data_IF_419195616359
#
_entry.id   IF_419195616359
#
_cell.length_a   1.000
_cell.length_b   1.000
_cell.length_c   1.000
_cell.angle_alpha   90.00
_cell.angle_beta   90.00
_cell.angle_gamma   90.00
#
_symmetry.space_group_name_H-M   'P 1'
#
loop_
_entity.id
_entity.type
_entity.pdbx_description
1 polymer ?
#
# COMPACT_ATOMS: atom_id res chain seq x y z
N UNK A 1 92.31 -32.71 33.24
CA UNK A 1 91.26 -31.37 33.33
C UNK A 1 91.16 -30.04 32.90
N UNK A 2 92.61 -29.38 32.78
CA UNK A 2 92.94 -28.28 32.41
C UNK A 2 92.72 -28.06 31.05
N UNK A 3 92.88 -29.25 29.76
CA UNK A 3 92.44 -28.82 28.67
C UNK A 3 90.32 -28.78 28.35
N UNK A 4 89.91 -29.69 29.09
CA UNK A 4 88.33 -29.24 28.87
C UNK A 4 88.42 -28.05 29.77
N UNK A 5 88.55 -27.61 30.44
CA UNK A 5 88.63 -26.11 30.51
C UNK A 5 88.76 -25.13 29.65
N UNK A 6 89.61 -25.26 28.97
CA UNK A 6 90.18 -24.13 28.22
C UNK A 6 88.89 -24.95 26.49
N UNK A 7 88.69 -25.54 26.66
CA UNK A 7 88.05 -26.08 25.35
C UNK A 7 86.10 -25.27 25.84
N UNK A 8 85.79 -24.99 27.23
CA UNK A 8 84.72 -24.78 27.51
C UNK A 8 84.54 -23.22 27.67
N UNK A 9 85.98 -22.84 27.88
CA UNK A 9 86.04 -21.43 27.54
C UNK A 9 86.44 -20.73 26.39
N UNK A 10 86.51 -21.72 25.28
CA UNK A 10 86.32 -21.12 23.65
C UNK A 10 84.99 -21.26 23.31
N UNK A 11 84.14 -22.27 23.99
CA UNK A 11 82.72 -22.48 23.46
C UNK A 11 81.93 -21.40 24.05
N UNK A 12 82.30 -20.67 25.39
CA UNK A 12 81.79 -19.78 25.83
C UNK A 12 81.87 -18.24 25.29
N UNK A 13 83.38 -18.43 24.77
CA UNK A 13 83.67 -17.07 24.33
C UNK A 13 82.76 -16.64 22.71
N UNK A 14 82.34 -18.18 21.92
CA UNK A 14 82.19 -18.08 20.50
C UNK A 14 80.48 -17.87 21.31
N UNK A 15 79.84 -17.87 21.91
CA UNK A 15 78.28 -18.14 22.63
C UNK A 15 77.99 -16.34 22.41
N UNK A 16 78.99 -15.03 22.44
CA UNK A 16 78.90 -13.53 22.79
C UNK A 16 78.88 -13.06 21.01
N UNK A 17 78.67 -13.61 20.20
CA UNK A 17 79.07 -13.09 18.51
C UNK A 17 77.74 -13.52 18.09
N UNK A 18 76.75 -13.65 18.31
CA UNK A 18 75.52 -14.26 17.82
C UNK A 18 74.41 -13.63 18.29
N UNK A 19 74.52 -12.46 19.53
CA UNK A 19 73.28 -11.95 19.07
C UNK A 19 73.51 -10.29 18.49
N UNK A 20 73.16 -10.49 17.36
CA UNK A 20 71.75 -9.53 16.42
C UNK A 20 71.18 -8.77 17.33
N UNK A 21 70.89 -7.29 17.26
CA UNK A 21 70.41 -6.66 18.26
C UNK A 21 68.71 -7.30 17.55
N UNK A 22 67.81 -7.64 18.25
CA UNK A 22 66.61 -7.97 18.05
C UNK A 22 65.81 -6.93 17.35
N UNK A 23 66.45 -5.41 17.38
CA UNK A 23 65.12 -4.29 16.80
C UNK A 23 65.61 -4.42 15.46
N UNK A 24 67.38 -5.13 14.97
CA UNK A 24 67.55 -4.56 13.47
C UNK A 24 66.45 -5.20 12.43
N UNK A 25 65.19 -5.88 13.02
CA UNK A 25 64.21 -6.48 12.30
C UNK A 25 62.81 -5.85 11.81
N UNK A 26 63.34 -4.43 12.78
CA UNK A 26 61.66 -3.70 12.77
C UNK A 26 61.98 -2.50 13.18
N UNK A 27 63.44 -1.84 13.29
CA UNK A 27 63.64 -0.51 13.23
C UNK A 27 63.57 -0.07 12.02
N UNK A 28 63.32 -0.36 10.32
CA UNK A 28 63.12 0.26 9.77
C UNK A 28 61.27 0.39 9.67
N UNK A 29 60.12 -0.33 10.13
CA UNK A 29 59.01 -0.34 10.56
C UNK A 29 58.63 0.71 11.69
N UNK A 30 59.24 1.37 12.34
CA UNK A 30 59.08 2.07 13.62
C UNK A 30 59.26 3.84 12.95
N UNK A 31 58.08 4.26 12.86
CA UNK A 31 58.01 5.51 12.90
C UNK A 31 58.64 6.71 13.63
N UNK A 32 59.68 7.62 13.48
CA UNK A 32 60.22 7.99 14.43
C UNK A 32 58.59 9.08 15.44
N UNK A 33 58.85 9.35 16.56
CA UNK A 33 58.09 10.02 17.13
C UNK A 33 56.34 9.89 17.00
N UNK A 34 56.33 8.40 16.43
CA UNK A 34 54.55 8.04 16.50
C UNK A 34 53.61 8.90 14.99
N UNK A 35 52.92 8.40 14.78
CA UNK A 35 51.73 8.66 13.85
C UNK A 35 50.72 9.77 14.85
N UNK A 36 50.73 10.75 14.79
CA UNK A 36 49.64 11.70 15.38
C UNK A 36 48.12 11.52 14.44
N UNK A 37 47.36 11.09 15.58
CA UNK A 37 45.97 10.76 14.84
C UNK A 37 45.09 11.93 15.32
N UNK A 38 44.82 12.74 14.58
CA UNK A 38 43.40 13.59 15.41
C UNK A 38 41.68 12.79 15.77
N UNK A 39 41.34 13.62 16.29
CA UNK A 39 40.22 12.53 16.69
C UNK A 39 39.35 12.30 15.46
N UNK A 40 38.73 10.92 15.52
CA UNK A 40 37.87 10.34 14.15
C UNK A 40 36.67 10.69 14.68
N UNK A 41 35.77 11.00 13.35
CA UNK A 41 34.23 11.50 13.44
C UNK A 41 33.54 10.06 14.23
N UNK A 42 32.76 10.39 15.41
CA UNK A 42 32.15 9.78 16.27
C UNK A 42 30.65 9.57 16.67
N UNK A 43 29.50 8.92 16.15
CA UNK A 43 28.50 8.58 16.52
C UNK A 43 27.66 9.05 14.97
N UNK A 44 28.54 8.28 14.23
CA UNK A 44 28.12 8.91 12.62
C UNK A 44 26.88 8.33 12.21
N UNK A 45 25.90 8.82 11.50
CA UNK A 45 24.70 8.71 10.85
C UNK A 45 24.39 9.34 9.80
N UNK A 46 23.37 8.59 9.05
CA UNK A 46 23.53 8.58 7.50
C UNK A 46 21.49 8.91 7.19
N UNK A 47 21.31 10.01 6.91
CA UNK A 47 20.23 10.38 6.74
C UNK A 47 19.57 10.03 5.37
N UNK A 48 18.76 9.38 4.49
CA UNK A 48 18.13 9.28 3.06
C UNK A 48 17.54 10.37 2.99
N UNK A 49 17.98 10.41 1.16
CA UNK A 49 17.18 11.32 0.63
C UNK A 49 16.85 11.12 -1.16
N UNK A 50 16.35 11.94 -1.61
CA UNK A 50 16.11 11.93 -3.27
C UNK A 50 17.61 12.36 -4.00
N UNK A 51 18.64 11.43 -4.75
CA UNK A 51 19.58 11.94 -5.17
C UNK A 51 21.06 12.69 -3.99
N UNK A 52 20.76 12.17 -2.69
CA UNK A 52 21.36 12.89 -2.01
C UNK A 52 21.24 12.05 -0.57
N UNK A 53 22.32 12.56 0.24
CA UNK A 53 21.89 12.14 1.93
C UNK A 53 22.71 13.32 2.30
N UNK A 54 22.01 12.94 3.92
CA UNK A 54 22.53 13.75 4.99
C UNK A 54 23.46 13.09 6.20
N UNK A 55 24.87 13.60 6.33
CA UNK A 55 25.80 12.49 7.09
C UNK A 55 25.66 13.72 8.05
N UNK A 56 25.60 12.87 9.35
CA UNK A 56 25.85 13.54 10.70
C UNK A 56 26.95 12.93 11.73
N UNK A 57 27.23 13.40 12.54
CA UNK A 57 28.14 13.08 13.78
C UNK A 57 28.24 14.10 15.13
N UNK A 58 28.98 13.67 15.95
CA UNK A 58 28.97 14.52 17.09
C UNK A 58 30.44 14.86 16.84
N UNK A 59 30.81 16.50 17.38
CA UNK A 59 31.90 17.14 16.66
C UNK A 59 33.01 16.55 18.01
N UNK A 60 33.86 16.35 18.31
CA UNK A 60 35.37 15.91 18.92
C UNK A 60 35.42 16.86 20.05
N UNK A 61 36.06 15.87 20.90
CA UNK A 61 36.31 17.43 22.04
C UNK A 61 38.21 18.16 21.80
N UNK A 62 38.22 17.17 20.62
CA UNK A 62 39.62 17.63 19.76
C UNK A 62 39.84 19.18 19.52
N UNK A 63 40.48 19.97 19.70
CA UNK A 63 40.18 21.09 19.10
C UNK A 63 41.65 21.55 18.07
N UNK A 64 42.26 20.47 18.25
CA UNK A 64 43.32 20.43 16.80
C UNK A 64 42.46 19.81 15.35
N UNK A 65 41.08 19.50 15.15
CA UNK A 65 39.94 19.23 14.44
C UNK A 65 39.66 20.01 13.58
N UNK A 66 40.01 20.35 12.29
CA UNK A 66 39.97 21.70 11.52
C UNK A 66 39.15 21.50 10.13
N UNK A 67 39.44 20.14 10.08
CA UNK A 67 39.13 19.53 8.21
C UNK A 67 38.07 18.35 8.56
N UNK A 68 37.34 18.29 8.44
CA UNK A 68 36.66 17.08 7.58
C UNK A 68 36.58 16.37 6.16
N UNK A 69 37.06 15.52 5.82
CA UNK A 69 36.75 14.80 4.46
C UNK A 69 35.65 13.37 4.32
N UNK A 70 35.28 13.43 3.50
CA UNK A 70 33.79 12.36 3.32
C UNK A 70 34.39 11.86 1.65
N UNK A 71 34.32 10.17 1.56
CA UNK A 71 34.86 9.96 0.45
C UNK A 71 33.84 8.64 0.47
N UNK A 72 33.15 8.54 -0.84
CA UNK A 72 32.48 7.33 -1.48
C UNK A 72 33.22 7.03 -2.83
N UNK A 73 31.87 6.16 -3.22
CA UNK A 73 32.29 4.87 -4.86
C UNK A 73 34.05 4.53 -4.15
N UNK A 74 33.81 3.53 -3.20
CA UNK A 74 35.82 3.56 -2.89
C UNK A 74 36.99 4.38 -3.18
N UNK A 75 36.58 5.85 -2.70
CA UNK A 75 37.21 6.72 -2.50
C UNK A 75 37.54 7.48 -3.82
N UNK A 76 37.19 7.25 -4.98
CA UNK A 76 37.19 8.08 -5.99
C UNK A 76 36.51 9.12 -6.25
N UNK A 77 35.55 9.40 -5.29
CA UNK A 77 34.48 10.42 -5.07
C UNK A 77 34.63 11.06 -3.48
N UNK A 78 34.64 11.85 -3.11
CA UNK A 78 34.58 13.26 -2.30
C UNK A 78 34.28 14.44 -1.67
N UNK A 79 33.78 15.04 -0.83
CA UNK A 79 33.57 15.96 -0.16
C UNK A 79 34.64 16.87 0.91
N UNK A 80 35.22 17.75 0.59
CA UNK A 80 36.27 18.05 1.65
C UNK A 80 35.37 19.55 2.22
N UNK A 81 35.56 19.48 3.93
CA UNK A 81 34.86 21.01 3.90
C UNK A 81 35.50 20.86 5.14
N UNK A 82 35.60 22.53 6.15
CA UNK A 82 36.08 22.66 7.58
C UNK A 82 34.96 22.48 8.52
N UNK A 83 35.25 22.04 9.58
CA UNK A 83 34.77 21.31 10.74
C UNK A 83 34.29 22.84 11.64
N UNK A 84 33.04 22.81 11.56
CA UNK A 84 32.30 23.94 11.65
C UNK A 84 32.30 24.13 13.39
N UNK A 85 31.85 25.02 14.53
CA UNK A 85 32.37 25.17 16.03
C UNK A 85 30.98 24.36 16.35
N UNK A 86 29.53 23.97 15.78
CA UNK A 86 28.63 23.33 16.32
C UNK A 86 28.81 22.07 16.84
N UNK A 87 28.18 21.41 17.93
CA UNK A 87 28.56 20.11 18.57
C UNK A 87 28.42 19.27 17.77
N UNK A 88 27.29 19.41 16.93
CA UNK A 88 27.18 18.31 15.86
C UNK A 88 27.47 18.91 14.41
N UNK A 89 28.31 18.35 13.99
CA UNK A 89 28.51 18.31 12.44
C UNK A 89 27.32 17.44 11.60
N UNK A 90 27.01 18.34 10.43
CA UNK A 90 26.01 17.87 9.55
C UNK A 90 26.70 18.42 8.22
N UNK A 91 26.74 17.41 7.04
CA UNK A 91 27.12 17.73 5.91
C UNK A 91 26.01 16.84 4.61
N UNK A 92 25.60 17.61 3.68
CA UNK A 92 24.61 17.35 2.32
C UNK A 92 25.44 16.77 1.40
N UNK A 93 25.06 15.77 0.83
CA UNK A 93 26.08 15.53 -0.32
C UNK A 93 24.86 14.77 -1.49
N UNK A 94 24.93 15.66 -2.46
CA UNK A 94 23.97 15.75 -3.59
C UNK A 94 24.40 15.46 -4.67
N UNK A 95 23.62 14.85 -5.63
CA UNK A 95 23.86 14.54 -7.47
C UNK A 95 24.52 13.24 -7.40
N UNK A 96 24.03 12.25 -6.08
CA UNK A 96 24.24 11.13 -6.00
C UNK A 96 22.98 10.18 -7.05
N UNK A 97 23.36 9.38 -7.56
CA UNK A 97 22.79 8.57 -8.36
C UNK A 97 22.12 7.58 -7.14
N UNK A 98 20.94 7.03 -7.62
CA UNK A 98 20.24 5.99 -6.77
C UNK A 98 20.97 4.78 -6.47
N UNK A 99 21.07 4.30 -5.42
CA UNK A 99 22.13 3.04 -5.33
C UNK A 99 22.10 3.23 -3.37
N UNK A 100 22.54 2.25 -2.87
CA UNK A 100 23.36 2.09 -1.85
C UNK A 100 24.94 2.43 -1.59
N UNK A 101 25.38 3.55 -0.59
CA UNK A 101 26.53 3.89 -0.20
C UNK A 101 27.27 3.82 0.83
N UNK A 102 28.23 3.29 0.59
CA UNK A 102 29.21 3.39 2.04
C UNK A 102 30.13 4.24 1.74
N UNK A 103 29.80 5.39 3.11
CA UNK A 103 30.49 6.77 3.24
C UNK A 103 31.33 7.12 4.30
N UNK A 104 32.71 7.38 3.98
CA UNK A 104 34.03 6.95 4.82
C UNK A 104 34.50 8.26 5.25
N UNK A 105 34.48 8.69 6.30
CA UNK A 105 34.95 9.92 6.58
C UNK A 105 36.33 9.71 7.37
N UNK A 106 37.00 10.96 7.40
CA UNK A 106 38.28 11.24 8.12
C UNK A 106 38.37 12.74 8.22
N UNK A 107 38.89 13.10 9.74
CA UNK A 107 38.94 14.33 9.93
C UNK A 107 40.71 14.61 9.81
N UNK A 108 40.94 15.91 10.21
CA UNK A 108 42.39 16.31 9.89
C UNK A 108 42.21 17.82 10.81
N UNK A 109 43.62 17.37 11.26
CA UNK A 109 44.18 18.98 12.27
C UNK A 109 44.77 19.58 10.95
N UNK A 110 45.33 21.23 11.45
CA UNK A 110 45.90 21.94 10.99
C UNK A 110 47.04 21.71 9.92
N UNK A 111 48.03 21.08 10.63
CA UNK A 111 49.08 20.35 10.03
C UNK A 111 49.12 19.37 9.13
N UNK A 112 48.16 18.75 8.78
CA UNK A 112 47.17 17.49 7.79
C UNK A 112 47.43 15.73 8.54
N UNK A 113 48.05 16.50 9.74
CA UNK A 113 47.31 14.69 10.25
C UNK A 113 46.20 14.45 10.16
N UNK A 114 45.81 12.80 9.95
CA UNK A 114 45.02 12.43 9.45
C UNK A 114 44.03 10.95 10.25
N UNK A 115 42.73 11.35 10.51
CA UNK A 115 41.88 9.96 11.88
C UNK A 115 42.49 8.76 11.21
N UNK A 116 41.84 7.94 12.27
CA UNK A 116 41.09 6.66 11.39
C UNK A 116 40.11 7.27 10.56
N UNK A 117 39.81 5.93 10.18
CA UNK A 117 38.90 6.00 9.14
C UNK A 117 37.21 5.74 9.93
N UNK A 118 36.30 6.43 10.27
CA UNK A 118 34.85 5.85 10.43
C UNK A 118 33.62 5.84 9.20
N UNK A 119 33.37 4.79 8.94
CA UNK A 119 32.26 4.34 8.22
C UNK A 119 30.76 4.38 8.73
N UNK A 120 30.20 4.55 7.41
CA UNK A 120 28.83 4.28 7.47
C UNK A 120 27.70 3.92 6.45
N UNK A 121 26.96 3.37 6.15
CA UNK A 121 26.33 2.92 5.29
C UNK A 121 24.99 3.43 4.86
N UNK A 122 24.67 3.87 4.00
CA UNK A 122 23.18 4.05 3.38
C UNK A 122 22.73 4.32 2.16
N UNK A 123 21.23 4.25 2.03
CA UNK A 123 20.09 4.11 0.58
C UNK A 123 20.20 5.58 0.41
N UNK A 124 20.77 5.72 -1.05
CA UNK A 124 19.98 7.17 -1.83
C UNK A 124 18.73 6.37 -2.52
N UNK A 125 17.72 7.28 -2.36
CA UNK A 125 16.42 7.12 -3.30
C UNK A 125 16.47 8.27 -4.51
N UNK A 126 16.13 7.79 -5.44
CA UNK A 126 16.09 8.40 -6.99
C UNK A 126 15.07 7.93 -7.53
N UNK A 127 14.54 8.33 -8.90
CA UNK A 127 13.83 8.18 -9.83
C UNK A 127 13.33 6.75 -9.87
N UNK A 128 13.73 5.81 -10.14
CA UNK A 128 13.80 4.46 -9.78
C UNK A 128 12.62 4.00 -8.47
N UNK A 129 13.04 4.56 -7.34
CA UNK A 129 12.61 4.42 -6.32
C UNK A 129 10.75 5.03 -6.14
N UNK A 130 10.50 6.14 -7.04
CA UNK A 130 9.59 6.80 -7.31
C UNK A 130 9.12 6.63 -8.56
N UNK A 131 9.29 6.03 -9.33
CA UNK A 131 8.43 4.74 -10.54
C UNK A 131 7.90 3.99 -9.75
N UNK A 132 8.80 3.29 -8.74
CA UNK A 132 7.97 1.79 -8.23
C UNK A 132 7.15 2.16 -7.76
N UNK A 133 6.80 3.16 -7.03
CA UNK A 133 5.52 4.21 -6.21
C UNK A 133 4.25 3.83 -6.63
N UNK A 134 3.07 3.52 -6.16
CA UNK A 134 1.92 4.09 -6.81
C UNK A 134 0.73 4.12 -6.31
N UNK A 135 -0.14 4.69 -5.64
CA UNK A 135 -1.26 4.71 -5.41
C UNK A 135 -1.94 3.13 -4.66
N UNK A 136 -1.90 2.40 -3.35
CA UNK A 136 -2.47 1.29 -3.50
C UNK A 136 -3.81 1.30 -4.03
N UNK A 137 -4.33 0.23 -3.99
CA UNK A 137 -5.47 -0.49 -5.02
C UNK A 137 -7.01 0.23 -4.07
N UNK A 138 -7.68 0.49 -4.29
CA UNK A 138 -9.41 0.17 -3.81
C UNK A 138 -9.79 -1.02 -4.45
N UNK A 139 -9.95 -2.21 -3.15
CA UNK A 139 -10.36 -3.59 -3.60
C UNK A 139 -12.64 -3.48 -3.58
N UNK A 140 -12.34 -2.64 -3.08
CA UNK A 140 -14.49 -2.25 -2.63
C UNK A 140 -14.79 -0.89 -2.29
N UNK A 141 -15.82 -0.32 -2.50
CA UNK A 141 -16.21 0.72 -2.01
C UNK A 141 -17.69 0.29 -1.69
N UNK A 142 -18.10 0.35 -0.26
CA UNK A 142 -19.67 0.32 -0.01
C UNK A 142 -19.95 0.97 0.55
N UNK A 143 -21.70 1.54 0.56
CA UNK A 143 -22.25 2.44 1.74
C UNK A 143 -23.28 1.60 2.56
N UNK A 144 -23.80 1.91 3.73
CA UNK A 144 -24.44 1.39 4.56
C UNK A 144 -26.00 2.53 5.09
N UNK A 145 -27.26 2.41 5.00
CA UNK A 145 -28.07 2.73 5.55
C UNK A 145 -28.23 3.84 6.72
N UNK A 146 -26.73 3.73 7.45
CA UNK A 146 -26.78 5.52 8.26
C UNK A 146 -25.85 6.66 7.80
N UNK A 147 -25.44 5.76 6.63
CA UNK A 147 -24.03 6.71 5.73
C UNK A 147 -23.06 6.24 5.48
N UNK A 148 -22.65 5.13 6.60
CA UNK A 148 -21.14 4.82 6.54
C UNK A 148 -20.31 4.32 5.35
N UNK A 149 -19.94 5.45 4.51
CA UNK A 149 -19.19 5.01 3.57
C UNK A 149 -17.76 3.62 3.81
N UNK A 150 -16.84 2.63 3.36
CA UNK A 150 -16.51 1.68 4.14
C UNK A 150 -15.54 1.22 2.40
N UNK A 151 -14.29 1.70 2.52
CA UNK A 151 -13.01 1.40 1.79
C UNK A 151 -12.37 0.26 2.11
N UNK A 152 -12.75 -0.60 1.41
CA UNK A 152 -11.61 -1.70 1.38
C UNK A 152 -10.26 -1.57 0.34
N UNK A 153 -9.26 -1.60 1.13
CA UNK A 153 -7.73 -1.89 0.42
C UNK A 153 -7.04 -2.90 -0.19
N UNK A 154 -6.84 -3.20 -1.16
CA UNK A 154 -5.86 -3.94 -1.57
C UNK A 154 -4.61 -4.02 -0.86
N UNK A 155 -3.59 -4.93 -0.81
CA UNK A 155 -2.34 -5.32 -0.28
C UNK A 155 -1.25 -3.70 -0.47
N UNK A 156 -0.73 -3.13 1.05
CA UNK A 156 0.23 -2.03 0.97
C UNK A 156 1.02 -2.38 0.05
N UNK A 157 1.83 -1.79 -0.59
CA UNK A 157 3.29 -1.84 -0.99
C UNK A 157 4.55 -1.30 0.85
N UNK A 158 3.84 -2.49 1.43
CA UNK A 158 5.20 -1.78 2.92
C UNK A 158 6.92 -2.16 2.52
N UNK A 159 7.10 -2.60 1.18
CA UNK A 159 8.36 -2.96 1.04
C UNK A 159 9.02 -1.58 0.29
N UNK A 160 8.23 -1.11 -0.15
CA UNK A 160 8.42 0.87 -0.66
C UNK A 160 8.17 1.79 0.34
N UNK A 161 7.94 1.40 1.67
CA UNK A 161 7.44 1.95 2.65
C UNK A 161 6.37 3.05 3.02
N UNK A 162 4.85 2.37 2.05
CA UNK A 162 4.02 2.68 2.18
C UNK A 162 3.36 2.84 3.39
N UNK A 163 3.18 3.73 4.15
CA UNK A 163 2.88 4.45 5.68
C UNK A 163 1.46 4.58 5.74
N UNK A 164 0.97 5.16 5.29
CA UNK A 164 -0.71 5.18 5.12
C UNK A 164 -1.41 6.18 3.91
N UNK A 165 -2.55 5.45 3.86
CA UNK A 165 -3.52 6.27 2.68
C UNK A 165 -4.01 7.45 3.18
N UNK A 166 -4.17 8.69 2.71
CA UNK A 166 -4.52 9.88 2.83
C UNK A 166 -6.06 10.07 2.40
N UNK A 167 -7.11 9.74 2.67
CA UNK A 167 -8.31 9.83 1.42
C UNK A 167 -9.31 11.28 2.20
N UNK A 168 -9.47 12.31 1.17
CA UNK A 168 -9.91 13.76 1.24
C UNK A 168 -11.72 13.55 0.55
N UNK A 169 -12.56 14.27 1.47
CA UNK A 169 -13.33 14.55 0.82
C UNK A 169 -14.60 15.58 1.23
N UNK A 170 -15.59 15.87 0.40
CA UNK A 170 -16.37 16.99 1.59
C UNK A 170 -17.74 16.17 2.14
N UNK A 171 -17.62 16.68 3.55
CA UNK A 171 -18.65 16.27 4.09
C UNK A 171 -19.90 16.71 3.47
N UNK A 172 -20.69 16.10 4.36
CA UNK A 172 -22.51 15.69 4.43
C UNK A 172 -23.36 17.31 5.68
N UNK A 173 -22.63 17.71 6.42
CA UNK A 173 -22.69 18.72 7.51
C UNK A 173 -22.88 19.94 7.03
N UNK A 174 -21.32 20.41 6.75
CA UNK A 174 -21.25 21.76 6.55
C UNK A 174 -20.50 21.89 5.33
N UNK A 175 -20.50 20.81 4.43
CA UNK A 175 -20.05 20.84 3.08
C UNK A 175 -18.43 21.33 3.12
N UNK A 176 -17.51 21.37 3.68
CA UNK A 176 -16.40 21.39 4.67
C UNK A 176 -15.65 20.02 4.07
N UNK A 177 -14.05 20.25 3.58
CA UNK A 177 -13.05 19.29 3.11
C UNK A 177 -12.70 18.82 4.23
N UNK A 178 -13.07 17.23 4.90
CA UNK A 178 -12.30 16.31 5.67
C UNK A 178 -11.09 15.55 4.78
N UNK A 179 -10.07 15.27 6.42
CA UNK A 179 -9.13 14.25 5.57
C UNK A 179 -8.91 13.62 6.56
N UNK A 180 -8.93 11.70 5.91
CA UNK A 180 -9.10 10.70 7.02
C UNK A 180 -7.57 9.99 6.85
N UNK A 181 -6.95 9.53 7.68
CA UNK A 181 -5.62 9.01 7.37
C UNK A 181 -5.98 7.56 7.85
N UNK A 182 -5.60 6.72 7.15
CA UNK A 182 -5.71 4.73 7.61
C UNK A 182 -4.31 4.22 6.93
N UNK A 183 -3.74 3.67 8.73
CA UNK A 183 -2.29 3.11 8.47
C UNK A 183 -2.52 2.00 7.39
N UNK A 184 -1.28 2.11 6.50
CA UNK A 184 -0.84 1.33 5.65
C UNK A 184 -1.30 -0.55 6.23
N UNK A 185 -0.62 -0.41 7.41
CA UNK A 185 -1.17 -1.86 8.20
C UNK A 185 -2.94 -2.38 8.22
N UNK A 186 -3.93 -1.07 8.12
CA UNK A 186 -5.00 -1.10 8.03
C UNK A 186 -5.38 -1.72 6.61
N UNK A 187 -6.94 -2.76 6.80
CA UNK A 187 -7.71 -2.62 4.99
C UNK A 187 -8.15 -2.20 4.84
N UNK A 188 -8.95 -1.40 5.72
CA UNK A 188 -10.18 -0.61 5.91
C UNK A 188 -10.42 0.96 6.26
N UNK A 189 -11.06 1.96 5.43
CA UNK A 189 -11.04 3.25 5.83
C UNK A 189 -12.87 3.25 6.33
N UNK A 190 -13.34 4.00 6.78
CA UNK A 190 -14.83 4.45 7.51
C UNK A 190 -14.81 5.49 7.23
N UNK A 191 -16.05 6.06 6.85
CA UNK A 191 -16.06 7.60 6.89
C UNK A 191 -17.87 7.84 7.12
N UNK A 192 -18.28 8.41 7.83
CA UNK A 192 -19.52 8.34 8.21
C UNK A 192 -20.66 10.06 7.73
N UNK A 193 -19.60 10.68 7.66
CA UNK A 193 -19.84 12.11 7.21
C UNK A 193 -19.78 12.46 6.33
N UNK A 194 -19.53 11.12 4.65
CA UNK A 194 -19.29 11.35 3.47
C UNK A 194 -20.36 12.73 2.87
N UNK A 195 -20.34 13.48 2.16
CA UNK A 195 -21.25 14.21 1.50
C UNK A 195 -20.80 13.75 -0.69
N UNK A 196 -20.02 14.69 -0.87
CA UNK A 196 -18.61 14.31 -2.05
C UNK A 196 -17.37 14.02 -2.36
N UNK A 197 -17.00 14.60 -3.53
CA UNK A 197 -15.23 14.69 -3.66
C UNK A 197 -14.39 13.65 -3.42
N UNK A 198 -14.83 12.50 -3.40
CA UNK A 198 -13.84 11.52 -2.67
C UNK A 198 -12.61 11.06 -3.63
N UNK A 199 -11.90 11.91 -3.25
CA UNK A 199 -9.91 10.95 -3.87
C UNK A 199 -9.29 10.80 -2.49
N UNK A 200 -8.70 10.16 -3.08
CA UNK A 200 -7.09 9.56 -2.36
C UNK A 200 -5.47 9.70 -2.67
N UNK A 201 -4.81 9.34 -1.78
CA UNK A 201 -3.25 9.13 -2.25
C UNK A 201 -2.74 8.27 -1.35
N UNK A 202 -1.86 7.46 -1.70
CA UNK A 202 -1.32 6.89 -0.50
C UNK A 202 0.41 7.61 -0.32
N UNK A 203 0.91 7.49 0.87
CA UNK A 203 2.05 8.43 1.52
C UNK A 203 3.14 7.24 1.80
N UNK A 204 4.13 7.72 1.23
CA UNK A 204 5.27 6.87 1.56
C UNK A 204 6.65 7.54 2.62
N UNK A 205 6.94 6.51 3.02
CA UNK A 205 7.92 6.59 4.12
C UNK A 205 9.16 5.35 3.91
N UNK A 206 10.08 5.34 3.34
CA UNK A 206 10.82 4.62 3.06
C UNK A 206 12.15 3.94 4.04
N UNK A 207 12.33 5.40 4.81
CA UNK A 207 13.16 5.34 6.29
C UNK A 207 12.33 6.43 7.22
N UNK A 208 12.95 5.68 8.27
CA UNK A 208 12.23 6.65 9.40
C UNK A 208 13.13 7.44 9.67
N UNK A 209 14.45 7.79 9.19
CA UNK A 209 15.85 8.96 8.95
C UNK A 209 15.53 9.36 7.82
N UNK A 210 14.52 8.94 6.59
CA UNK A 210 14.38 9.64 5.30
C UNK A 210 14.53 11.72 5.87
N UNK A 211 14.97 12.43 4.90
CA UNK A 211 14.88 13.58 4.93
C UNK A 211 14.09 14.19 4.12
N UNK A 212 14.14 15.52 3.55
CA UNK A 212 12.71 15.78 3.13
C UNK A 212 13.23 15.69 0.88
N UNK A 213 12.37 15.12 0.45
CA UNK A 213 11.25 15.73 0.73
C UNK A 213 10.09 14.37 1.55
N UNK A 214 11.09 13.27 2.21
CA UNK A 214 9.57 12.51 2.84
C UNK A 214 9.03 13.15 3.49
N UNK A 215 7.98 12.73 4.08
CA UNK A 215 7.10 11.51 3.06
C UNK A 215 6.91 11.97 1.63
N UNK A 216 6.89 11.03 0.59
CA UNK A 216 7.09 11.16 -0.68
C UNK A 216 4.94 10.94 -0.29
N UNK A 217 3.96 11.71 -1.69
CA UNK A 217 3.12 11.62 -1.70
C UNK A 217 2.71 11.26 -2.87
N UNK A 218 2.10 10.36 -3.40
CA UNK A 218 1.35 10.07 -4.76
C UNK A 218 0.56 10.92 -5.34
N UNK A 219 -0.12 11.25 -6.52
CA UNK A 219 -0.51 12.07 -6.34
C UNK A 219 -2.49 11.50 -6.21
N UNK A 220 -3.39 12.52 -5.96
CA UNK A 220 -4.73 12.36 -5.57
C UNK A 220 -5.64 11.34 -7.42
N UNK A 221 -5.89 10.51 -6.42
CA UNK A 221 -6.76 9.67 -7.68
C UNK A 221 -8.40 9.84 -6.76
N UNK A 222 -9.19 10.46 -7.90
CA UNK A 222 -10.43 10.36 -7.56
C UNK A 222 -11.07 9.55 -7.31
N UNK A 223 -11.84 9.20 -6.69
CA UNK A 223 -12.76 7.77 -6.60
C UNK A 223 -14.29 8.24 -6.97
N UNK A 224 -14.12 8.28 -8.55
CA UNK A 224 -15.74 8.41 -9.03
C UNK A 224 -16.11 6.83 -9.05
N UNK A 225 -17.52 6.90 -8.87
CA UNK A 225 -18.06 5.31 -9.20
C UNK A 225 -19.39 5.64 -8.14
N UNK A 226 -19.76 3.89 -8.37
CA UNK A 226 -21.04 3.25 -7.71
C UNK A 226 -20.37 2.66 -6.08
N UNK A 227 -20.95 2.74 -5.11
CA UNK A 227 -20.44 2.26 -3.76
C UNK A 227 -21.61 1.19 -3.65
N UNK A 228 -21.38 0.20 -3.26
CA UNK A 228 -22.01 -1.27 -3.58
C UNK A 228 -23.24 -1.00 -2.33
N UNK A 229 -24.55 -0.97 -2.18
CA UNK A 229 -25.40 -0.58 -0.98
C UNK A 229 -25.36 -2.01 0.20
N UNK A 230 -24.87 -2.28 0.83
CA UNK A 230 -24.52 -3.36 1.51
C UNK A 230 -26.61 -3.74 2.19
N UNK A 231 -26.15 -4.90 2.07
CA UNK A 231 -27.97 -5.72 2.01
C UNK A 231 -27.91 -6.59 3.04
N UNK A 232 -26.99 -6.28 4.55
CA UNK A 232 -27.36 -7.16 5.63
C UNK A 232 -28.60 -6.69 6.58
N UNK A 233 -29.41 -5.49 5.86
CA UNK A 233 -30.47 -5.45 6.16
C UNK A 233 -31.36 -5.30 6.04
N UNK A 234 -31.51 -5.65 4.13
CA UNK A 234 -32.39 -5.42 3.42
C UNK A 234 -33.30 -6.91 3.70
N UNK A 235 -34.36 -7.11 3.25
CA UNK A 235 -35.94 -7.98 3.53
C UNK A 235 -36.70 -8.18 2.33
N UNK A 236 -36.70 -9.29 1.96
CA UNK A 236 -37.91 -9.45 0.67
C UNK A 236 -39.43 -9.65 1.43
N UNK A 237 -39.99 -8.11 0.79
CA UNK A 237 -41.80 -8.37 0.94
C UNK A 237 -42.74 -8.83 0.08
N UNK A 238 -41.97 -8.78 -1.04
CA UNK A 238 -43.07 -9.96 -1.80
C UNK A 238 -42.44 -10.13 -2.86
N UNK A 239 -42.71 -11.68 -3.51
CA UNK A 239 -42.23 -12.12 -4.63
C UNK A 239 -43.72 -12.60 -5.59
N UNK A 240 -43.65 -12.79 -6.65
CA UNK A 240 -44.50 -13.32 -7.72
C UNK A 240 -44.98 -15.23 -7.15
N UNK A 241 -43.79 -15.62 -7.44
CA UNK A 241 -43.80 -17.21 -6.88
C UNK A 241 -42.20 -18.03 -6.12
N UNK A 242 -42.12 -18.87 -5.31
CA UNK A 242 -41.23 -19.75 -5.30
C UNK A 242 -40.95 -20.82 -5.45
N UNK A 243 -40.32 -21.67 -6.15
CA UNK A 243 -40.61 -23.30 -6.24
C UNK A 243 -40.79 -24.32 -5.02
N UNK A 244 -39.90 -23.70 -4.21
CA UNK A 244 -39.75 -24.28 -2.85
C UNK A 244 -39.05 -23.60 -1.80
N UNK A 245 -38.95 -23.91 -0.47
CA UNK A 245 -38.28 -23.34 0.58
C UNK A 245 -36.60 -23.06 0.10
N UNK A 246 -35.88 -24.19 -0.60
CA UNK A 246 -34.24 -23.99 -0.61
C UNK A 246 -33.95 -23.01 -2.00
N UNK A 247 -35.22 -22.85 -2.82
CA UNK A 247 -35.26 -21.96 -3.64
C UNK A 247 -35.61 -20.48 -3.42
N UNK A 248 -36.09 -20.59 -2.05
CA UNK A 248 -36.32 -19.03 -1.94
C UNK A 248 -35.85 -17.34 -2.38
N UNK A 249 -36.66 -16.91 -2.28
CA UNK A 249 -37.03 -15.42 -2.88
C UNK A 249 -36.01 -14.67 -2.03
N UNK A 250 -35.70 -15.07 -0.57
CA UNK A 250 -34.50 -14.48 -0.06
C UNK A 250 -32.86 -14.66 -0.04
N UNK A 251 -32.71 -15.78 -1.24
CA UNK A 251 -31.75 -15.98 -2.10
C UNK A 251 -31.00 -15.18 -3.07
N UNK A 252 -31.75 -14.42 -3.15
CA UNK A 252 -31.65 -13.48 -3.98
C UNK A 252 -31.21 -12.05 -3.55
N UNK A 253 -30.73 -11.64 -1.98
CA UNK A 253 -30.19 -10.93 -1.30
C UNK A 253 -29.41 -11.31 -0.39
N UNK A 254 -29.15 -12.65 -0.01
CA UNK A 254 -27.87 -13.22 1.36
C UNK A 254 -26.66 -13.25 0.64
N UNK A 255 -26.13 -12.31 -0.30
CA UNK A 255 -24.94 -12.22 -0.22
C UNK A 255 -23.93 -13.71 -1.43
N UNK A 256 -24.52 -14.40 -1.47
CA UNK A 256 -24.07 -15.74 -2.44
C UNK A 256 -24.47 -15.98 -3.67
N UNK A 257 -23.88 -16.42 -4.54
CA UNK A 257 -23.76 -16.41 -5.48
C UNK A 257 -24.17 -18.30 -6.23
N UNK A 258 -23.91 -18.75 -4.56
CA UNK A 258 -24.02 -20.60 -5.13
C UNK A 258 -25.15 -21.26 -4.52
N UNK A 259 -26.54 -20.01 -4.67
CA UNK A 259 -27.48 -20.54 -4.02
C UNK A 259 -28.67 -19.45 -5.17
N UNK A 260 -29.89 -19.58 -4.98
CA UNK A 260 -30.66 -18.82 -6.46
C UNK A 260 -32.29 -18.81 -5.68
N UNK A 261 -32.57 -17.88 -5.85
CA UNK A 261 -34.56 -18.08 -6.08
C UNK A 261 -34.85 -18.55 -7.66
N UNK A 262 -35.67 -19.52 -7.00
CA UNK A 262 -36.79 -20.13 -8.41
C UNK A 262 -38.06 -19.48 -8.44
N UNK A 263 -38.85 -19.66 -9.57
CA UNK A 263 -40.26 -19.01 -9.70
C UNK A 263 -40.60 -20.58 -9.82
N UNK A 264 -42.12 -20.84 -9.48
CA UNK A 264 -42.64 -21.58 -10.09
C UNK A 264 -43.07 -21.98 -11.59
N UNK A 265 -43.25 -22.57 -12.34
CA UNK A 265 -43.46 -22.80 -13.20
C UNK A 265 -45.06 -22.20 -14.06
N UNK A 266 -45.26 -20.86 -14.32
CA UNK A 266 -45.88 -19.64 -14.28
C UNK A 266 -45.24 -18.77 -15.64
N UNK A 267 -46.64 -18.11 -16.25
CA UNK A 267 -46.49 -17.49 -17.58
C UNK A 267 -45.69 -16.23 -16.49
N UNK A 268 -44.46 -15.41 -17.09
CA UNK A 268 -44.17 -14.36 -17.04
C UNK A 268 -45.20 -13.48 -17.06
N UNK A 269 -45.46 -12.20 -16.27
CA UNK A 269 -43.67 -11.95 -15.61
C UNK A 269 -43.83 -12.29 -14.15
N UNK A 270 -42.16 -12.18 -13.85
CA UNK A 270 -41.85 -12.43 -11.98
C UNK A 270 -41.29 -11.29 -11.48
N UNK A 271 -41.66 -10.97 -10.29
CA UNK A 271 -41.37 -9.94 -9.64
C UNK A 271 -40.79 -10.30 -8.23
N UNK A 272 -39.67 -9.33 -7.32
CA UNK A 272 -39.32 -9.70 -6.24
C UNK A 272 -39.26 -8.11 -5.77
N UNK A 273 -39.94 -7.72 -4.60
CA UNK A 273 -40.14 -6.62 -4.02
C UNK A 273 -38.75 -6.19 -2.50
N UNK A 274 -38.42 -5.66 -1.98
CA UNK A 274 -37.18 -5.60 -1.24
C UNK A 274 -37.49 -4.21 -0.79
N UNK A 275 -37.35 -4.54 0.86
CA UNK A 275 -36.68 -3.36 1.50
C UNK A 275 -35.55 -3.13 1.77
N UNK A 276 -34.73 -2.07 1.05
CA UNK A 276 -33.56 -1.61 1.54
C UNK A 276 -33.05 -1.40 2.72
N UNK A 277 -33.92 -0.77 3.78
CA UNK A 277 -33.98 -0.24 5.14
C UNK A 277 -33.50 0.84 5.26
N UNK A 278 -33.14 2.07 4.30
CA UNK A 278 -32.71 3.07 4.33
C UNK A 278 -33.30 3.59 2.41
N UNK A 279 -32.88 5.01 3.25
CA UNK A 279 -33.18 5.88 1.61
C UNK A 279 -31.87 6.55 0.82
N UNK A 280 -31.84 6.09 -0.24
CA UNK A 280 -30.46 6.00 -0.50
C UNK A 280 -30.27 6.23 -2.18
N UNK A 281 -29.61 7.14 -3.00
CA UNK A 281 -29.60 7.17 -3.84
C UNK A 281 -29.11 6.16 -5.28
N UNK A 282 -30.39 5.31 -5.34
CA UNK A 282 -29.72 4.30 -6.45
C UNK A 282 -29.60 4.86 -7.81
N UNK A 283 -28.25 4.68 -8.18
CA UNK A 283 -27.79 4.90 -9.79
C UNK A 283 -27.68 3.54 -10.34
N UNK A 284 -27.20 2.60 -10.06
CA UNK A 284 -26.92 1.31 -10.68
C UNK A 284 -27.10 0.09 -10.21
N UNK A 285 -27.85 -1.30 -11.21
CA UNK A 285 -28.40 -2.16 -9.98
C UNK A 285 -27.41 -3.38 -11.36
N UNK A 286 -27.23 -4.08 -10.18
CA UNK A 286 -26.94 -5.69 -10.58
C UNK A 286 -27.35 -6.83 -10.18
N UNK A 287 -27.68 -7.66 -11.85
CA UNK A 287 -28.81 -8.98 -11.23
C UNK A 287 -27.76 -9.71 -11.85
N UNK A 288 -27.36 -10.86 -10.98
CA UNK A 288 -26.53 -11.83 -10.85
C UNK A 288 -26.93 -13.63 -11.41
N UNK A 289 -26.75 -13.85 -12.29
CA UNK A 289 -26.86 -15.13 -12.67
C UNK A 289 -26.49 -15.99 -11.66
N UNK A 290 -27.39 -17.41 -11.00
CA UNK A 290 -26.72 -18.17 -10.47
C UNK A 290 -25.74 -19.13 -11.26
N UNK A 291 -24.49 -19.19 -10.30
CA UNK A 291 -23.72 -20.50 -10.68
C UNK A 291 -23.69 -21.92 -10.05
N UNK A 292 -25.20 -21.98 -9.17
CA UNK A 292 -25.26 -23.27 -8.62
C UNK A 292 -25.57 -24.62 -9.76
N UNK A 293 -25.39 -25.18 -9.70
CA UNK A 293 -25.71 -26.57 -10.22
C UNK A 293 -25.66 -26.19 -12.07
N UNK A 294 -24.55 -25.09 -12.10
CA UNK A 294 -24.40 -25.06 -13.90
C UNK A 294 -22.82 -25.30 -13.62
N UNK A 295 -22.78 -26.38 -14.35
CA UNK A 295 -21.21 -26.34 -14.98
C UNK A 295 -20.47 -25.72 -15.19
N UNK A 296 -18.98 -25.49 -15.36
CA UNK A 296 -18.23 -24.84 -16.02
C UNK A 296 -18.39 -24.64 -17.21
N UNK A 297 -18.53 -23.49 -18.11
CA UNK A 297 -18.58 -23.87 -19.83
C UNK A 297 -20.50 -24.01 -20.41
N UNK A 298 -21.22 -24.09 -19.67
CA UNK A 298 -22.60 -24.39 -19.59
C UNK A 298 -23.84 -23.02 -19.41
N UNK A 299 -24.64 -22.72 -20.09
CA UNK A 299 -25.06 -21.51 -19.95
C UNK A 299 -27.03 -21.75 -19.15
N UNK A 300 -27.17 -21.24 -18.53
CA UNK A 300 -28.62 -21.28 -17.96
C UNK A 300 -29.53 -20.22 -18.56
N UNK A 301 -30.26 -20.59 -19.46
CA UNK A 301 -31.13 -20.08 -20.34
C UNK A 301 -32.90 -19.43 -19.76
N UNK A 302 -32.55 -19.92 -18.08
CA UNK A 302 -34.09 -19.71 -17.11
C UNK A 302 -33.49 -18.36 -16.86
N UNK A 303 -32.51 -17.36 -17.36
CA UNK A 303 -31.88 -16.04 -16.56
C UNK A 303 -33.10 -14.99 -17.60
N UNK A 304 -33.54 -14.11 -16.75
CA UNK A 304 -34.55 -13.38 -17.71
C UNK A 304 -33.95 -12.48 -19.11
N UNK A 305 -34.46 -12.35 -19.98
CA UNK A 305 -33.64 -11.53 -21.19
C UNK A 305 -34.16 -10.36 -21.34
N UNK A 306 -35.23 -9.78 -20.39
CA UNK A 306 -35.74 -8.59 -20.39
C UNK A 306 -36.25 -8.21 -18.68
N UNK A 307 -35.41 -7.30 -18.87
CA UNK A 307 -35.63 -6.87 -16.73
C UNK A 307 -36.65 -5.03 -16.79
N UNK A 308 -37.29 -5.36 -15.52
CA UNK A 308 -37.94 -3.96 -15.55
C UNK A 308 -37.54 -3.45 -14.22
N UNK A 309 -36.89 -2.00 -13.98
CA UNK A 309 -36.87 -1.99 -12.45
C UNK A 309 -37.62 -0.75 -12.03
N UNK A 310 -37.82 -0.89 -10.84
CA UNK A 310 -38.83 0.16 -10.13
C UNK A 310 -38.39 0.51 -8.74
N UNK A 311 -38.20 1.70 -8.27
CA UNK A 311 -38.02 2.11 -7.00
C UNK A 311 -38.95 2.69 -6.17
N UNK A 312 -38.98 2.92 -4.89
CA UNK A 312 -40.15 3.46 -4.08
C UNK A 312 -39.75 4.17 -3.24
N UNK A 313 -40.09 5.34 -2.64
CA UNK A 313 -39.36 5.68 -1.14
C UNK A 313 -41.16 5.05 0.10
N UNK A 314 -42.33 4.60 -0.44
CA UNK A 314 -42.79 4.34 0.45
C UNK A 314 -43.82 2.79 0.17
N UNK A 315 -43.25 2.49 -0.96
CA UNK A 315 -43.69 0.65 -1.43
C UNK A 315 -45.12 1.16 -1.49
N UNK A 316 -46.25 1.85 -2.51
CA UNK A 316 -47.24 2.45 -2.55
C UNK A 316 -46.99 3.28 -4.38
N UNK A 317 -46.16 4.67 -4.44
CA UNK A 317 -46.00 5.26 -4.89
C UNK A 317 -45.03 4.54 -6.42
N UNK A 318 -44.99 3.34 -7.44
CA UNK A 318 -43.62 2.96 -8.01
C UNK A 318 -43.16 4.38 -9.32
N UNK A 319 -41.72 4.07 -8.99
CA UNK A 319 -41.07 4.91 -10.04
C UNK A 319 -40.74 3.91 -10.98
N UNK A 320 -40.85 4.10 -12.43
CA UNK A 320 -40.24 3.28 -13.36
C UNK A 320 -38.83 3.65 -13.42
N UNK A 321 -37.92 3.05 -13.50
CA UNK A 321 -36.30 3.32 -14.06
C UNK A 321 -35.91 2.59 -15.51
N UNK A 322 -36.53 1.93 -15.54
CA UNK A 322 -36.54 1.68 -17.18
C UNK A 322 -36.78 0.21 -17.20
N UNK A 323 -36.72 -0.34 -18.65
CA UNK A 323 -36.51 -1.81 -19.07
C UNK A 323 -35.33 -2.12 -19.65
N UNK A 324 -34.56 -3.32 -19.46
CA UNK A 324 -33.12 -3.48 -19.94
C UNK A 324 -33.28 -4.96 -20.53
N UNK A 325 -32.44 -5.26 -21.34
CA UNK A 325 -32.44 -6.18 -22.43
C UNK A 325 -31.49 -6.79 -21.52
N UNK A 326 -31.34 -8.44 -21.48
CA UNK A 326 -30.06 -9.32 -20.88
C UNK A 326 -30.22 -10.68 -21.57
N UNK A 327 -29.08 -10.57 -21.89
CA UNK A 327 -28.51 -11.83 -22.67
C UNK A 327 -28.10 -12.81 -21.90
N UNK A 328 -29.09 -13.72 -22.33
CA UNK A 328 -28.92 -15.19 -21.68
C UNK A 328 -28.81 -16.42 -22.36
N UNK A 329 -27.49 -15.77 -23.13
CA UNK A 329 -26.78 -17.17 -24.33
C UNK A 329 -25.84 -17.11 -23.48
N UNK A 330 -24.90 -16.28 -23.30
CA UNK A 330 -23.76 -16.07 -23.31
C UNK A 330 -23.35 -16.44 -21.54
N UNK A 331 -22.20 -17.70 -21.03
CA UNK A 331 -22.13 -17.91 -20.18
C UNK A 331 -21.08 -17.07 -19.21
N UNK A 332 -21.72 -16.35 -18.45
CA UNK A 332 -21.42 -15.31 -17.55
C UNK A 332 -21.58 -15.48 -16.26
N UNK A 333 -20.76 -15.82 -15.32
CA UNK A 333 -20.78 -15.99 -14.08
C UNK A 333 -20.61 -14.58 -13.27
N UNK A 334 -20.59 -13.59 -13.55
CA UNK A 334 -20.50 -12.19 -13.20
C UNK A 334 -21.58 -11.30 -13.05
N UNK A 335 -21.84 -10.61 -12.31
CA UNK A 335 -23.02 -9.44 -12.52
C UNK A 335 -23.36 -8.59 -13.62
N UNK A 336 -25.13 -9.01 -14.21
CA UNK A 336 -25.08 -7.74 -15.19
C UNK A 336 -25.22 -6.55 -14.59
N UNK A 337 -24.63 -5.16 -14.90
CA UNK A 337 -24.85 -4.14 -14.49
C UNK A 337 -25.97 -3.77 -15.48
N UNK A 338 -26.65 -2.69 -15.09
CA UNK A 338 -27.66 -0.96 -15.29
C UNK A 338 -27.64 0.03 -14.50
N UNK A 339 -27.35 0.72 -15.47
CA UNK A 339 -26.92 2.33 -14.86
C UNK A 339 -28.71 2.48 -15.40
N UNK A 340 -28.89 3.29 -14.40
CA UNK A 340 -30.33 3.34 -14.15
C UNK A 340 -30.34 4.84 -13.93
N UNK A 341 -31.40 5.85 -13.78
CA UNK A 341 -31.13 7.09 -13.38
C UNK A 341 -31.45 7.63 -12.35
N UNK A 342 -30.47 8.07 -11.40
CA UNK A 342 -30.01 8.23 -9.89
C UNK A 342 -31.51 8.74 -9.37
N UNK A 343 -31.79 7.79 -8.62
CA UNK A 343 -33.10 8.11 -7.71
C UNK A 343 -32.74 7.69 -6.48
N UNK A 344 -33.63 8.66 -5.33
CA UNK A 344 -33.71 8.59 -4.30
C UNK A 344 -34.52 7.33 -3.67
N UNK A 345 -34.83 6.21 -3.10
CA UNK A 345 -35.19 4.64 -2.62
C UNK A 345 -35.50 4.46 -1.81
N UNK A 346 -36.08 3.52 -0.90
CA UNK A 346 -35.97 2.56 0.05
C UNK A 346 -36.37 1.24 -0.61
N UNK A 347 -37.53 1.62 -1.41
CA UNK A 347 -37.80 -0.05 -1.93
C UNK A 347 -37.56 0.16 -3.18
N UNK A 348 -37.04 -1.36 -3.26
CA UNK A 348 -36.69 -1.64 -4.74
C UNK A 348 -37.40 -2.79 -5.12
N UNK A 349 -38.15 -2.95 -6.50
CA UNK A 349 -38.91 -4.02 -7.11
C UNK A 349 -37.76 -3.99 -9.03
N UNK A 350 -37.35 -5.47 -8.98
CA UNK A 350 -37.31 -5.92 -9.80
C UNK A 350 -38.10 -6.74 -10.27
N UNK A 351 -39.01 -6.29 -12.12
CA UNK A 351 -39.53 -7.17 -12.57
C UNK A 351 -38.89 -8.30 -14.17
N UNK A 352 -38.53 -9.77 -14.00
CA UNK A 352 -38.40 -10.31 -15.19
C UNK A 352 -39.62 -10.42 -16.11
N UNK A 353 -39.98 -9.84 -17.66
CA UNK A 353 -40.72 -9.27 -18.26
C UNK A 353 -40.74 -10.85 -19.01
N UNK A 354 -39.50 -11.36 -19.49
CA UNK A 354 -40.02 -12.15 -20.85
C UNK A 354 -38.55 -12.96 -20.58
N UNK A 355 -38.09 -14.36 -21.10
CA UNK A 355 -37.39 -15.45 -20.69
C UNK A 355 -36.61 -16.22 -22.43
N UNK A 356 -36.24 -16.91 -22.82
CA UNK A 356 -35.93 -17.38 -23.84
C UNK A 356 -37.22 -18.56 -24.08
N UNK A 357 -38.28 -18.33 -24.58
CA UNK A 357 -39.32 -19.44 -25.22
C UNK A 357 -39.09 -21.01 -24.91
N UNK A 358 -39.91 -21.47 -24.26
CA UNK A 358 -39.90 -22.85 -23.89
C UNK A 358 -40.55 -23.14 -22.46
N UNK A 359 -40.50 -24.86 -22.23
CA UNK A 359 -40.81 -25.11 -20.83
C UNK A 359 -40.23 -24.42 -19.89
N UNK A 360 -38.99 -24.19 -20.34
CA UNK A 360 -37.80 -23.64 -19.24
C UNK A 360 -38.30 -21.55 -19.56
N UNK A 361 -38.94 -21.42 -20.13
CA UNK A 361 -39.81 -20.08 -20.62
C UNK A 361 -40.61 -19.68 -19.46
N UNK A 362 -41.05 -20.36 -18.34
CA UNK A 362 -42.18 -20.28 -17.94
C UNK A 362 -41.44 -20.49 -16.00
N UNK A 363 -39.94 -20.37 -16.17
CA UNK A 363 -39.09 -20.29 -14.68
C UNK A 363 -38.39 -18.84 -14.82
N UNK A 364 -37.98 -18.15 -13.91
CA UNK A 364 -37.15 -17.01 -13.57
C UNK A 364 -35.72 -17.54 -12.21
N UNK A 365 -34.86 -17.40 -12.55
CA UNK A 365 -33.87 -17.97 -11.79
C UNK A 365 -32.60 -16.57 -11.75
N UNK A 366 -33.20 -16.40 -10.19
CA UNK A 366 -32.16 -15.14 -10.22
C UNK A 366 -30.88 -15.85 -9.27
N UNK A 367 -29.64 -15.41 -8.80
CA UNK A 367 -28.56 -15.82 -8.31
C UNK A 367 -28.71 -14.62 -6.93
N UNK A 368 -28.23 -13.52 -7.50
CA UNK A 368 -28.09 -12.29 -6.63
C UNK A 368 -28.56 -10.99 -7.32
N UNK A 369 -29.35 -9.92 -6.27
CA UNK A 369 -29.22 -8.66 -6.44
C UNK A 369 -28.82 -7.94 -6.00
N UNK A 370 -28.16 -6.94 -6.25
CA UNK A 370 -27.15 -5.25 -5.56
C UNK A 370 -27.73 -4.24 -6.19
N UNK A 371 -27.58 -3.75 -5.29
CA UNK A 371 -28.09 -2.16 -6.01
C UNK A 371 -26.37 -1.07 -5.29
N UNK A 372 -26.43 0.17 -6.62
CA UNK A 372 -25.06 0.99 -5.96
C UNK A 372 -25.43 2.17 -5.73
N UNK A 373 -25.07 2.93 -4.98
CA UNK A 373 -25.56 4.03 -4.88
C UNK A 373 -24.47 5.25 -5.34
N UNK A 374 -25.26 6.75 -5.78
CA UNK A 374 -23.93 7.51 -5.79
C UNK A 374 -23.89 8.74 -4.82
#
# INVERSE_FOLDING_TARGET
MKKLAYFLIIICLLGFFSCKEMDSTYEQFVVPNGIIYPQKADSLKVYPGLNKVRITWQKGKDPKVVKAKVYWNNYTDSLAFSVPENDIVSVDIGDLDESEYTFYVRTFDAEGNASVITEVSGKVYGETYLDAISNRSINSLSTSGNGLITIGWGPADIANGAAYMEVVYTDNLDGDEQTVRTPASESVTNITDYGANLRYRTVFMPDILAIEPFPIKTEYQEVSGYFFFNKTNWKVLAYSSQLNASYSANNAIDGQTTNRWITTNTAYPHSITLDMNAVVTVAQLAVWPSIEAVPAGTIDTRFPTRIRFEVSLDNLAWKNLGEYDSDNTVNIRGARFFDVPPTSARYYRLTGLETTPGQDGLYMILGELDVYCK
#
